data_IF_885814474005
#
_entry.id   IF_885814474005
#
_cell.length_a   1.000
_cell.length_b   1.000
_cell.length_c   1.000
_cell.angle_alpha   90.00
_cell.angle_beta   90.00
_cell.angle_gamma   90.00
#
_symmetry.space_group_name_H-M   'P 1'
#
loop_
_entity.id
_entity.type
_entity.pdbx_description
1 polymer ?
#
# COMPACT_ATOMS: atom_id res chain seq x y z
N UNK A 1 -11.52 22.25 42.99
CA UNK A 1 -11.17 22.56 41.80
C UNK A 1 -9.44 20.99 41.89
N UNK A 2 -9.29 21.33 42.73
CA UNK A 2 -8.21 20.18 42.69
C UNK A 2 -8.12 18.82 41.85
N UNK A 3 -9.28 17.99 43.30
CA UNK A 3 -9.82 16.68 42.61
C UNK A 3 -10.18 16.58 41.16
N UNK A 4 -10.69 17.54 40.18
CA UNK A 4 -11.13 17.06 38.97
C UNK A 4 -10.05 17.10 38.34
N UNK A 5 -8.87 17.79 38.77
CA UNK A 5 -7.21 18.05 37.73
C UNK A 5 -6.65 16.49 37.50
N UNK A 6 -6.88 15.78 39.10
CA UNK A 6 -6.10 14.62 39.24
C UNK A 6 -6.98 13.78 38.54
N UNK A 7 -8.45 13.42 38.40
CA UNK A 7 -8.88 12.77 37.96
C UNK A 7 -8.33 12.91 36.49
N UNK A 8 -8.62 13.81 35.97
CA UNK A 8 -8.79 14.27 34.55
C UNK A 8 -6.98 13.57 33.87
N UNK A 9 -5.98 14.00 34.60
CA UNK A 9 -4.38 13.27 34.52
C UNK A 9 -4.96 12.02 35.05
N UNK A 10 -4.94 11.25 35.83
CA UNK A 10 -5.16 9.72 35.67
C UNK A 10 -6.17 9.07 34.05
N UNK A 11 -7.06 9.63 34.15
CA UNK A 11 -7.64 9.39 32.62
C UNK A 11 -6.91 9.77 31.47
N UNK A 12 -6.14 10.92 31.08
CA UNK A 12 -5.48 10.77 30.40
C UNK A 12 -4.26 9.94 30.70
N UNK A 13 -3.71 9.42 31.61
CA UNK A 13 -2.30 8.32 31.26
C UNK A 13 -3.29 7.06 31.31
N UNK A 14 -4.21 6.62 31.58
CA UNK A 14 -4.89 5.36 31.28
C UNK A 14 -4.96 5.25 29.94
N UNK A 15 -5.46 6.55 29.51
CA UNK A 15 -5.76 6.16 27.75
C UNK A 15 -4.22 5.74 26.83
N UNK A 16 -3.33 7.10 27.49
CA UNK A 16 -2.10 7.18 27.16
C UNK A 16 -1.60 5.47 27.31
N UNK A 17 -1.80 4.43 28.37
CA UNK A 17 -1.06 3.49 28.40
C UNK A 17 -1.75 2.43 27.64
N UNK A 18 -3.32 2.71 27.21
CA UNK A 18 -3.78 1.57 26.26
C UNK A 18 -3.19 2.28 24.53
N UNK A 19 -2.84 3.27 24.41
CA UNK A 19 -2.41 3.50 23.19
C UNK A 19 -0.92 2.58 23.42
N UNK A 20 -0.37 2.93 23.62
CA UNK A 20 0.85 2.58 24.14
C UNK A 20 1.32 0.87 24.02
N UNK A 21 0.40 0.37 25.08
CA UNK A 21 -0.41 -1.06 24.83
C UNK A 21 -0.42 -1.61 23.30
N UNK A 22 -1.54 -0.86 22.78
CA UNK A 22 -1.95 -0.97 21.49
C UNK A 22 -0.73 -1.09 20.39
N UNK A 23 -0.39 0.11 20.46
CA UNK A 23 1.50 -0.19 19.44
C UNK A 23 2.60 -0.99 19.72
N UNK A 24 2.32 -1.37 20.69
CA UNK A 24 3.18 -2.59 21.70
C UNK A 24 3.01 -4.29 20.81
N UNK A 25 1.52 -4.25 21.27
CA UNK A 25 1.08 -5.75 20.34
C UNK A 25 1.54 -5.63 18.58
N UNK A 26 1.36 -4.26 18.20
CA UNK A 26 1.36 -4.24 16.86
C UNK A 26 2.89 -4.39 16.31
N UNK A 27 3.69 -3.91 17.05
CA UNK A 27 5.12 -3.89 16.20
C UNK A 27 5.28 -5.85 16.84
N UNK A 28 5.34 -6.28 18.37
CA UNK A 28 5.45 -7.35 18.04
C UNK A 28 4.91 -8.69 17.06
N UNK A 29 3.51 -8.01 16.97
CA UNK A 29 3.14 -9.26 15.57
C UNK A 29 3.97 -8.86 14.26
N UNK A 30 4.17 -7.42 14.15
CA UNK A 30 4.53 -7.80 12.94
C UNK A 30 6.34 -8.23 12.30
N UNK A 31 6.92 -8.72 13.75
CA UNK A 31 7.75 -9.85 13.34
C UNK A 31 7.36 -10.97 13.52
N UNK A 32 6.12 -11.66 13.38
CA UNK A 32 5.65 -12.74 13.09
C UNK A 32 6.04 -13.18 11.82
N UNK A 33 6.22 -14.61 11.33
CA UNK A 33 6.33 -15.43 9.96
C UNK A 33 5.18 -14.71 9.97
N UNK A 34 5.32 -14.28 8.37
CA UNK A 34 3.67 -13.78 7.57
C UNK A 34 3.07 -15.10 6.57
N UNK A 35 2.43 -14.72 5.91
CA UNK A 35 1.68 -16.05 5.37
C UNK A 35 2.18 -15.65 3.43
N UNK A 36 2.77 -16.79 3.67
CA UNK A 36 3.46 -17.15 1.97
C UNK A 36 2.00 -17.77 1.34
N UNK A 37 1.74 -16.61 0.27
CA UNK A 37 0.61 -17.56 -0.86
C UNK A 37 1.78 -18.47 -2.00
N UNK A 38 0.73 -19.32 -1.98
CA UNK A 38 1.15 -20.68 -3.05
C UNK A 38 1.31 -19.53 -4.09
N UNK A 39 2.07 -20.44 -5.64
CA UNK A 39 2.55 -20.08 -6.54
C UNK A 39 1.06 -19.93 -7.51
N UNK A 40 0.89 -18.84 -8.20
CA UNK A 40 -0.07 -18.47 -8.91
C UNK A 40 -0.17 -19.71 -9.68
N UNK A 41 -1.37 -20.51 -10.07
CA UNK A 41 -1.81 -21.84 -11.16
C UNK A 41 -1.76 -21.14 -12.15
N UNK A 42 -2.25 -19.48 -12.48
CA UNK A 42 -2.64 -18.79 -13.80
C UNK A 42 -2.32 -17.97 -14.16
N UNK A 43 -1.93 -17.25 -15.16
CA UNK A 43 -1.17 -16.08 -16.11
C UNK A 43 -2.29 -14.64 -15.63
N UNK A 44 -1.86 -14.04 -15.32
CA UNK A 44 -2.35 -12.28 -14.89
C UNK A 44 -1.65 -11.85 -15.85
N UNK A 45 -2.27 -10.61 -16.02
CA UNK A 45 -2.36 -9.58 -17.17
C UNK A 45 -2.55 -8.59 -16.13
N UNK A 46 -1.27 -7.49 -15.85
CA UNK A 46 -1.05 -6.25 -14.98
C UNK A 46 -1.09 -4.76 -15.88
N UNK A 47 -1.84 -4.36 -15.90
CA UNK A 47 -1.74 -2.81 -16.46
C UNK A 47 -0.93 -2.14 -15.06
N UNK A 48 0.41 -1.37 -15.74
CA UNK A 48 1.00 -0.39 -14.34
C UNK A 48 0.61 1.04 -14.74
N UNK A 49 -0.04 1.40 -13.97
CA UNK A 49 -0.45 3.17 -13.79
C UNK A 49 0.35 3.77 -13.21
N UNK A 50 1.33 4.99 -14.17
CA UNK A 50 1.89 5.52 -14.04
C UNK A 50 1.62 7.39 -14.33
N UNK A 51 1.76 7.91 -13.28
CA UNK A 51 1.61 9.65 -13.52
C UNK A 51 2.14 10.29 -14.59
N UNK A 52 1.76 10.79 -15.51
CA UNK A 52 2.47 11.47 -16.82
C UNK A 52 4.08 12.05 -16.81
N UNK A 53 3.71 12.90 -15.59
CA UNK A 53 5.10 13.40 -15.43
C UNK A 53 6.19 12.70 -14.56
N UNK A 54 5.75 11.17 -14.37
CA UNK A 54 7.19 10.90 -14.14
C UNK A 54 7.35 9.39 -14.62
N UNK A 55 9.44 9.23 -14.29
CA UNK A 55 9.97 8.43 -14.98
C UNK A 55 9.81 7.00 -14.82
N UNK A 56 8.97 6.18 -15.94
CA UNK A 56 9.06 4.84 -16.10
C UNK A 56 9.72 4.20 -15.33
N UNK A 57 9.48 3.04 -13.84
CA UNK A 57 10.30 2.69 -12.96
C UNK A 57 10.81 1.29 -13.76
N UNK A 58 12.36 1.09 -13.10
CA UNK A 58 12.97 0.19 -13.82
C UNK A 58 12.55 -1.26 -12.94
N UNK A 59 11.93 -2.26 -14.32
CA UNK A 59 11.32 -3.77 -13.65
C UNK A 59 12.53 -4.89 -14.30
N UNK A 60 12.91 -5.16 -13.40
CA UNK A 60 14.08 -6.39 -13.54
C UNK A 60 13.66 -8.01 -14.62
N UNK A 61 12.57 -8.12 -15.20
CA UNK A 61 11.70 -9.41 -15.57
C UNK A 61 10.96 -9.25 -16.28
N UNK A 62 10.92 -9.40 -17.80
CA UNK A 62 9.70 -9.69 -18.17
C UNK A 62 8.75 -10.86 -18.08
N UNK A 63 6.98 -9.91 -17.71
CA UNK A 63 6.45 -10.91 -17.11
C UNK A 63 5.25 -9.79 -18.04
N UNK A 64 3.66 -10.63 -18.24
CA UNK A 64 2.41 -9.89 -18.87
C UNK A 64 2.45 -8.39 -18.16
N UNK A 65 2.90 -7.47 -18.24
CA UNK A 65 2.45 -6.33 -18.35
C UNK A 65 3.00 -5.44 -19.06
N UNK A 66 2.15 -4.63 -18.50
CA UNK A 66 2.30 -2.82 -20.23
C UNK A 66 2.00 -1.47 -19.00
N UNK A 67 2.59 -0.61 -19.25
CA UNK A 67 2.85 0.47 -19.03
C UNK A 67 1.89 1.38 -19.48
N UNK A 68 1.39 2.48 -18.77
CA UNK A 68 0.22 3.34 -18.70
C UNK A 68 0.30 4.77 -18.08
N UNK A 69 0.27 5.80 -19.24
CA UNK A 69 0.43 6.86 -18.26
C UNK A 69 -0.69 7.22 -18.23
N UNK A 70 -0.87 7.91 -17.04
CA UNK A 70 -2.37 8.82 -16.96
C UNK A 70 -2.28 10.25 -16.26
N UNK A 71 -2.62 11.28 -16.53
CA UNK A 71 -3.16 12.76 -15.97
C UNK A 71 -4.22 12.44 -14.97
N UNK A 72 -5.54 11.83 -15.36
CA UNK A 72 -6.59 11.36 -14.69
C UNK A 72 -6.67 10.54 -13.76
N UNK A 73 -6.33 9.79 -12.39
CA UNK A 73 -6.76 8.27 -12.02
C UNK A 73 -7.77 7.62 -13.18
N UNK A 74 -8.91 8.45 -12.46
CA UNK A 74 -10.22 7.63 -13.04
C UNK A 74 -10.48 7.94 -14.69
N UNK A 75 -9.94 8.52 -15.35
CA UNK A 75 -9.69 8.22 -16.98
C UNK A 75 -8.85 6.83 -17.09
N UNK A 76 -7.27 7.43 -16.76
CA UNK A 76 -6.76 6.32 -16.66
C UNK A 76 -7.08 4.48 -16.89
N UNK A 77 -8.19 4.50 -15.21
CA UNK A 77 -8.66 3.25 -15.39
C UNK A 77 -9.83 3.00 -16.08
N UNK A 78 -10.15 4.09 -16.24
CA UNK A 78 -11.55 3.67 -17.03
C UNK A 78 -11.15 3.13 -18.94
N UNK A 79 -9.94 3.47 -19.29
CA UNK A 79 -9.47 3.24 -20.41
C UNK A 79 -8.99 2.02 -20.90
N UNK A 80 -8.70 1.23 -19.32
CA UNK A 80 -8.51 -0.35 -19.81
C UNK A 80 -8.96 -1.08 -19.90
N UNK A 81 -8.76 -1.84 -20.83
CA UNK A 81 -9.82 -3.42 -21.15
C UNK A 81 -9.47 -4.52 -20.27
N UNK A 82 -11.26 -4.33 -19.44
CA UNK A 82 -11.10 -5.59 -18.37
C UNK A 82 -10.84 -6.86 -18.82
N UNK A 83 -11.21 -7.37 -20.14
CA UNK A 83 -11.04 -8.86 -20.79
C UNK A 83 -9.56 -9.23 -20.66
N UNK A 84 -8.75 -8.06 -21.01
CA UNK A 84 -7.57 -8.24 -21.08
C UNK A 84 -6.82 -8.48 -19.72
N UNK A 85 -6.86 -7.59 -19.17
CA UNK A 85 -6.18 -7.04 -17.77
C UNK A 85 -7.44 -6.88 -16.91
N UNK A 86 -6.32 -7.94 -15.32
CA UNK A 86 -7.38 -8.38 -14.24
C UNK A 86 -6.79 -7.66 -13.44
N UNK A 87 -5.46 -6.86 -13.35
CA UNK A 87 -5.09 -6.24 -12.19
C UNK A 87 -4.71 -5.26 -12.49
N UNK A 88 -4.50 -3.96 -11.87
CA UNK A 88 -4.34 -2.53 -12.30
C UNK A 88 -3.01 -2.57 -10.92
N UNK A 89 -2.04 -2.17 -10.87
CA UNK A 89 -0.60 -1.56 -10.41
C UNK A 89 -0.51 0.14 -10.41
N UNK A 90 -1.49 0.98 -9.24
CA UNK A 90 -0.95 2.22 -9.60
C UNK A 90 0.57 2.38 -8.60
N UNK A 91 1.02 2.85 -9.43
CA UNK A 91 2.26 3.58 -8.49
C UNK A 91 2.67 5.00 -8.16
N UNK A 92 3.56 5.62 -7.27
CA UNK A 92 3.41 6.58 -7.66
C UNK A 92 4.40 7.83 -8.11
N UNK A 93 4.44 8.69 -8.56
CA UNK A 93 4.92 9.82 -9.22
C UNK A 93 6.88 9.93 -8.79
N UNK A 94 7.18 9.31 -7.51
CA UNK A 94 8.33 8.78 -6.89
C UNK A 94 8.92 7.12 -6.83
N UNK A 95 8.39 6.16 -7.84
CA UNK A 95 8.47 5.62 -7.85
C UNK A 95 9.44 5.29 -9.21
N UNK A 96 10.83 4.65 -9.04
CA UNK A 96 11.95 4.56 -9.25
C UNK A 96 12.67 3.31 -10.08
N UNK A 97 12.47 2.17 -9.63
CA UNK A 97 12.30 0.83 -9.52
C UNK A 97 11.49 0.23 -8.62
N UNK A 98 11.29 -1.58 -9.32
CA UNK A 98 10.35 -3.01 -8.29
C UNK A 98 11.52 -3.85 -7.90
N UNK A 99 11.04 -4.88 -6.79
CA UNK A 99 12.12 -5.48 -6.58
C UNK A 99 11.95 -6.71 -7.19
N UNK A 100 12.94 -7.36 -7.55
CA UNK A 100 12.76 -8.95 -8.33
C UNK A 100 11.48 -9.68 -7.92
N UNK A 101 11.00 -10.54 -8.55
CA UNK A 101 9.87 -11.29 -8.53
C UNK A 101 8.52 -10.55 -8.19
N UNK A 102 8.62 -9.35 -8.00
CA UNK A 102 7.39 -8.02 -7.21
C UNK A 102 6.26 -8.90 -8.79
N UNK A 103 6.14 -8.65 -9.60
CA UNK A 103 4.79 -9.32 -10.02
C UNK A 103 4.14 -10.90 -9.60
N UNK A 104 5.32 -11.61 -9.13
CA UNK A 104 5.21 -13.12 -9.17
C UNK A 104 4.77 -12.64 -7.64
N UNK A 105 4.78 -12.07 -6.46
CA UNK A 105 4.34 -12.44 -5.54
C UNK A 105 2.64 -11.56 -5.44
N UNK A 106 2.29 -10.50 -6.57
CA UNK A 106 1.10 -9.76 -6.08
C UNK A 106 0.03 -10.81 -7.25
N UNK A 107 0.84 -11.44 -8.37
CA UNK A 107 -0.06 -12.81 -8.86
C UNK A 107 -0.45 -13.94 -7.64
N UNK A 108 0.73 -14.25 -7.06
CA UNK A 108 0.52 -14.83 -6.08
C UNK A 108 -0.81 -14.96 -5.18
N UNK A 109 -0.56 -13.73 -4.57
CA UNK A 109 -1.73 -13.13 -3.67
C UNK A 109 -3.14 -13.10 -4.17
N UNK A 110 -3.12 -12.24 -5.40
CA UNK A 110 -4.20 -12.65 -6.55
C UNK A 110 -5.16 -13.57 -6.63
N UNK A 111 -4.30 -14.41 -7.30
CA UNK A 111 -4.25 -16.19 -7.13
C UNK A 111 -5.00 -16.87 -6.16
N UNK A 112 -4.46 -16.22 -4.50
CA UNK A 112 -5.54 -16.89 -3.40
C UNK A 112 -6.73 -16.09 -3.02
N UNK A 113 -6.80 -15.03 -4.13
CA UNK A 113 -8.30 -14.33 -3.89
C UNK A 113 -8.00 -12.87 -3.30
N UNK A 114 -6.97 -12.20 -3.11
CA UNK A 114 -6.61 -11.20 -2.40
C UNK A 114 -7.37 -9.69 -3.94
N UNK A 115 -8.27 -9.13 -3.40
CA UNK A 115 -8.51 -8.29 -4.72
C UNK A 115 -7.61 -6.96 -4.24
N UNK A 116 -7.40 -6.44 -3.09
CA UNK A 116 -6.46 -5.37 -3.01
C UNK A 116 -5.69 -5.73 -1.92
N UNK A 117 -4.12 -4.97 -2.65
CA UNK A 117 -2.86 -4.79 -2.10
C UNK A 117 -2.00 -4.16 -1.93
N UNK A 118 -1.99 -3.78 -0.72
CA UNK A 118 -0.69 -2.85 -0.47
C UNK A 118 0.42 -3.20 -0.96
N UNK A 119 1.44 -2.18 -1.69
CA UNK A 119 3.05 -2.60 -1.64
C UNK A 119 3.82 -2.05 -0.72
N UNK A 120 4.99 -2.53 0.07
CA UNK A 120 5.99 -2.37 0.76
C UNK A 120 6.75 -1.35 -0.02
N UNK A 121 6.80 0.47 0.32
CA UNK A 121 7.10 1.11 -0.03
C UNK A 121 8.62 1.72 0.82
N UNK A 122 9.93 1.70 0.52
CA UNK A 122 10.97 2.40 0.71
C UNK A 122 11.60 2.89 0.13
N UNK A 123 12.02 4.14 0.84
CA UNK A 123 12.62 5.61 0.07
C UNK A 123 14.42 5.19 0.38
N UNK A 124 14.60 5.03 -1.04
CA UNK A 124 16.27 5.12 -1.36
C UNK A 124 16.87 6.43 -1.10
N UNK A 125 16.16 7.88 -1.31
CA UNK A 125 17.03 8.63 -0.78
C UNK A 125 17.02 8.99 0.61
N UNK A 126 18.56 8.57 1.29
CA UNK A 126 18.19 9.16 2.65
C UNK A 126 19.27 10.40 3.14
N UNK A 127 19.95 10.73 2.40
CA UNK A 127 20.46 11.93 1.85
C UNK A 127 19.90 12.94 3.03
N UNK A 128 20.51 13.67 4.16
CA UNK A 128 19.63 14.74 4.67
C UNK A 128 19.09 14.53 6.13
N UNK A 129 19.15 14.87 6.92
CA UNK A 129 17.79 14.76 8.04
C UNK A 129 16.44 14.28 7.56
N UNK A 130 15.78 15.71 7.31
CA UNK A 130 14.33 15.43 6.51
C UNK A 130 13.77 14.13 6.20
N UNK A 131 14.78 13.61 5.22
CA UNK A 131 14.69 12.33 4.06
C UNK A 131 14.76 11.40 4.90
N UNK A 132 16.04 11.37 5.84
CA UNK A 132 15.79 10.09 6.55
C UNK A 132 15.17 10.04 7.69
N UNK A 133 14.53 10.96 8.27
CA UNK A 133 13.02 11.01 9.47
C UNK A 133 12.01 9.93 8.51
N UNK A 134 11.40 10.52 7.27
CA UNK A 134 10.49 10.29 6.36
C UNK A 134 10.50 9.24 6.40
N UNK A 135 11.65 8.68 5.78
CA UNK A 135 12.08 7.21 5.46
C UNK A 135 11.79 6.07 6.93
N UNK A 136 12.05 6.71 8.12
CA UNK A 136 12.35 6.10 9.37
C UNK A 136 10.51 5.87 9.46
N UNK A 137 9.37 7.45 9.39
CA UNK A 137 8.30 7.25 9.40
C UNK A 137 7.48 6.47 8.57
N UNK A 138 8.07 6.25 7.03
CA UNK A 138 7.50 5.21 6.19
C UNK A 138 7.74 3.79 6.92
N UNK A 139 8.71 3.30 7.28
CA UNK A 139 9.11 2.15 8.10
C UNK A 139 8.31 1.62 9.62
N UNK A 140 7.95 2.70 10.18
CA UNK A 140 7.03 2.54 11.43
C UNK A 140 5.80 2.12 10.62
N UNK A 141 5.62 2.94 9.83
CA UNK A 141 3.79 3.09 9.05
C UNK A 141 3.77 1.22 8.08
N UNK A 142 4.86 0.84 7.36
CA UNK A 142 4.85 0.07 6.98
C UNK A 142 4.71 -1.13 8.10
N UNK A 143 5.77 -1.29 9.23
CA UNK A 143 5.78 -2.18 10.55
C UNK A 143 4.45 -2.72 10.84
N UNK A 144 4.02 -1.30 12.11
CA UNK A 144 3.02 -1.19 12.33
C UNK A 144 1.40 -1.65 12.19
N UNK A 145 1.73 -0.52 11.33
CA UNK A 145 -0.27 -0.30 10.62
C UNK A 145 -0.74 -1.13 9.05
N UNK A 146 0.53 -1.47 8.69
CA UNK A 146 0.38 -2.35 7.71
C UNK A 146 0.50 -4.43 8.03
N UNK A 147 1.86 -4.51 8.17
CA UNK A 147 2.28 -5.76 8.53
C UNK A 147 1.58 -5.87 9.98
N UNK A 148 1.65 -5.26 10.89
CA UNK A 148 1.04 -5.75 12.16
C UNK A 148 -0.36 -5.91 12.11
N UNK A 149 -1.33 -5.32 11.53
CA UNK A 149 -2.67 -5.06 10.99
C UNK A 149 -2.68 -6.91 10.50
N UNK A 150 -2.04 -7.25 9.12
CA UNK A 150 -2.68 -8.28 8.69
C UNK A 150 -1.86 -9.45 9.32
N UNK A 151 -1.35 -9.22 10.20
CA UNK A 151 -0.96 -10.09 11.24
C UNK A 151 -2.37 -10.73 11.91
N UNK A 152 -3.36 -9.61 12.16
CA UNK A 152 -4.48 -9.97 13.19
C UNK A 152 -5.51 -10.11 12.08
N UNK A 153 -5.79 -10.64 10.92
CA UNK A 153 -6.30 -11.09 10.16
C UNK A 153 -7.01 -9.28 9.65
N UNK A 154 -6.23 -8.31 10.13
CA UNK A 154 -7.27 -6.80 9.99
C UNK A 154 -6.72 -6.20 8.44
N UNK A 155 -7.48 -5.16 7.94
CA UNK A 155 -7.38 -4.90 6.66
C UNK A 155 -5.92 -3.92 6.56
N UNK A 156 -5.04 -4.12 5.87
CA UNK A 156 -3.97 -2.79 6.10
C UNK A 156 -4.43 -1.79 5.52
N UNK A 157 -3.87 -0.78 5.97
CA UNK A 157 -3.95 1.01 5.66
C UNK A 157 -3.14 1.01 4.03
N UNK A 158 -4.60 2.03 3.60
CA UNK A 158 -4.19 2.24 1.83
C UNK A 158 -2.89 3.48 2.02
N UNK A 159 -2.21 3.81 1.07
CA UNK A 159 -1.73 5.29 0.82
C UNK A 159 -2.09 5.58 -0.22
N UNK A 160 -2.92 5.34 -0.89
CA UNK A 160 -3.55 5.83 -2.39
C UNK A 160 -2.85 5.34 -3.77
N UNK A 161 -1.36 5.32 -3.32
CA UNK A 161 -0.26 4.86 -4.27
C UNK A 161 0.26 3.59 -3.80
N UNK A 162 1.35 2.81 -4.80
CA UNK A 162 1.85 1.73 -4.73
C UNK A 162 1.31 0.75 -4.67
N UNK A 163 0.02 0.30 -5.21
CA UNK A 163 -1.23 -0.87 -4.61
C UNK A 163 -1.50 -0.98 -5.74
N UNK A 164 -1.84 -2.88 -5.85
CA UNK A 164 -2.34 -3.41 -7.15
C UNK A 164 -4.01 -3.98 -6.45
N UNK A 165 -4.65 -4.04 -7.26
CA UNK A 165 -6.19 -3.63 -7.59
C UNK A 165 -6.85 -4.81 -8.65
N UNK A 166 -7.90 -5.33 -8.21
CA UNK A 166 -8.80 -5.74 -9.26
C UNK A 166 -9.00 -4.81 -9.92
N UNK A 167 -9.04 -4.99 -11.32
CA UNK A 167 -9.23 -3.78 -12.54
C UNK A 167 -11.06 -3.75 -12.62
N UNK A 168 -11.40 -5.20 -12.60
CA UNK A 168 -13.35 -5.06 -12.42
C UNK A 168 -13.92 -4.56 -11.47
N UNK A 169 -13.32 -4.47 -10.18
CA UNK A 169 -13.99 -4.34 -9.18
C UNK A 169 -13.73 -2.56 -9.20
N UNK A 170 -12.72 -1.80 -9.32
CA UNK A 170 -11.87 -1.08 -9.77
C UNK A 170 -13.07 0.00 -10.57
N UNK A 171 -13.26 -0.62 -11.67
CA UNK A 171 -14.32 0.06 -12.92
C UNK A 171 -15.23 0.05 -12.59
N UNK A 172 -15.82 -0.99 -11.71
CA UNK A 172 -17.48 -0.43 -11.27
C UNK A 172 -17.20 -0.21 -9.50
N UNK A 173 -16.69 0.31 -9.20
CA UNK A 173 -16.73 1.11 -7.82
C UNK A 173 -15.91 2.88 -7.97
N UNK A 174 -15.21 2.94 -8.87
CA UNK A 174 -14.58 4.27 -8.87
C UNK A 174 -15.62 5.14 -10.04
N UNK A 175 -16.44 6.00 -9.33
CA UNK A 175 -17.32 6.77 -10.28
C UNK A 175 -16.58 8.30 -10.40
N UNK A 176 -15.63 8.34 -9.92
CA UNK A 176 -14.79 9.76 -9.54
C UNK A 176 -13.47 10.73 -9.29
N UNK A 177 -12.79 10.77 -9.95
CA UNK A 177 -11.39 11.06 -9.51
C UNK A 177 -10.52 11.37 -7.95
N UNK A 178 -12.33 12.15 -7.38
CA UNK A 178 -12.25 12.53 -6.09
C UNK A 178 -12.44 10.76 -5.34
N UNK A 179 -13.13 9.87 -5.36
CA UNK A 179 -13.23 8.88 -4.65
C UNK A 179 -12.11 8.76 -3.87
N UNK A 180 -12.63 8.51 -2.83
CA UNK A 180 -11.58 7.69 -2.10
C UNK A 180 -11.16 6.11 -2.28
N UNK A 181 -10.70 5.81 -2.58
CA UNK A 181 -10.47 4.11 -2.84
C UNK A 181 -10.27 3.12 -1.25
N UNK A 182 -9.39 3.54 -0.76
CA UNK A 182 -9.39 3.31 0.70
C UNK A 182 -10.92 2.87 1.22
N UNK A 183 -11.29 4.28 1.41
CA UNK A 183 -12.97 4.44 2.57
C UNK A 183 -13.70 3.50 1.48
N UNK A 184 -13.58 2.98 0.09
CA UNK A 184 -14.18 2.38 -0.64
C UNK A 184 -14.53 1.34 -0.30
N UNK A 185 -13.21 0.09 -0.92
CA UNK A 185 -12.82 -1.10 -0.09
C UNK A 185 -13.11 -1.05 1.33
N UNK A 186 -13.20 -0.11 2.00
CA UNK A 186 -13.71 -0.64 3.55
C UNK A 186 -15.04 -0.34 3.50
N UNK A 187 -15.97 -0.26 2.73
CA UNK A 187 -17.49 0.24 3.31
C UNK A 187 -17.40 -1.25 2.13
N UNK A 188 -17.21 -1.40 1.38
CA UNK A 188 -17.21 -2.82 0.97
C UNK A 188 -17.10 -4.23 1.24
N UNK A 189 -16.53 -4.16 2.38
CA UNK A 189 -16.12 -5.16 3.14
C UNK A 189 -14.75 -5.70 2.23
N UNK A 190 -14.25 -5.21 1.46
CA UNK A 190 -12.98 -5.65 0.52
C UNK A 190 -12.04 -5.96 1.84
N UNK A 191 -11.35 -6.80 1.79
CA UNK A 191 -9.67 -7.09 2.82
C UNK A 191 -9.29 -6.67 1.95
N UNK A 192 -7.67 -5.79 2.58
CA UNK A 192 -6.74 -5.12 1.87
C UNK A 192 -5.29 -5.75 2.58
N UNK A 193 -4.73 -6.65 1.81
CA UNK A 193 -3.60 -7.08 2.34
C UNK A 193 -2.16 -6.00 2.32
N UNK A 194 -1.03 -6.74 3.31
CA UNK A 194 0.21 -5.59 2.67
C UNK A 194 1.13 -7.12 2.33
N UNK A 195 1.83 -6.81 0.91
CA UNK A 195 2.92 -7.59 0.79
C UNK A 195 4.27 -6.77 0.84
N UNK A 196 4.84 -7.61 2.02
CA UNK A 196 6.45 -6.80 2.61
C UNK A 196 7.55 -7.38 1.36
N UNK A 197 7.49 -8.46 0.87
CA UNK A 197 7.90 -8.94 0.01
C UNK A 197 8.46 -8.11 -1.56
N UNK A 198 7.12 -7.79 -2.08
CA UNK A 198 7.02 -6.74 -3.20
C UNK A 198 7.01 -5.12 -3.14
N UNK A 199 8.41 -5.15 -3.39
CA UNK A 199 8.69 -3.71 -2.72
C UNK A 199 9.18 -2.62 -4.06
N UNK A 200 8.15 -1.51 -3.68
CA UNK A 200 8.60 -0.69 -4.88
C UNK A 200 9.96 0.81 -4.02
N UNK A 201 10.39 1.02 -4.62
CA UNK A 201 11.72 1.80 -4.55
C UNK A 201 11.11 3.38 -5.09
N UNK A 202 11.28 4.25 -3.70
CA UNK A 202 11.06 5.28 -4.43
C UNK A 202 11.86 6.60 -3.80
N UNK A 203 12.11 7.77 -4.69
CA UNK A 203 12.85 8.47 -4.27
C UNK A 203 11.98 9.47 -3.13
N UNK A 204 12.68 9.94 -2.25
CA UNK A 204 12.19 11.41 -1.26
C UNK A 204 11.52 12.67 -2.47
N UNK A 205 10.33 13.14 -2.49
CA UNK A 205 9.50 14.09 -3.15
C UNK A 205 10.58 15.49 -2.91
N UNK A 206 10.77 16.71 -3.75
CA UNK A 206 11.84 17.34 -3.13
C UNK A 206 11.01 18.11 -2.06
N UNK A 207 11.08 18.36 -1.08
CA UNK A 207 10.73 19.69 -0.33
C UNK A 207 10.60 20.94 -0.99
N UNK A 208 9.14 21.16 -2.01
CA UNK A 208 9.06 22.38 -1.81
C UNK A 208 9.46 23.36 -1.07
N UNK A 209 9.85 24.22 -0.87
CA UNK A 209 10.20 25.61 -0.03
C UNK A 209 9.23 26.17 0.36
#
# INVERSE_FOLDING_TARGET
MSTYIYIIDDLVFFFVGIVILYLFVLAVASHFKRIVYPKAEKKYHCAILVPEESPLPVIYREESYEFFTYNDLHQGINTLDKEHYQLVLILSNTAISLSPLFLEKIYNAYDAGIQAIQLHTVIENRKGFCNRFRAICKEIKNSLFRAGNTQFGLSSNLSGTNMAIDLEWLQNNLRSSKTNIERKLFRKNVYIDYLPDAIVYCQSSPVHP
#
